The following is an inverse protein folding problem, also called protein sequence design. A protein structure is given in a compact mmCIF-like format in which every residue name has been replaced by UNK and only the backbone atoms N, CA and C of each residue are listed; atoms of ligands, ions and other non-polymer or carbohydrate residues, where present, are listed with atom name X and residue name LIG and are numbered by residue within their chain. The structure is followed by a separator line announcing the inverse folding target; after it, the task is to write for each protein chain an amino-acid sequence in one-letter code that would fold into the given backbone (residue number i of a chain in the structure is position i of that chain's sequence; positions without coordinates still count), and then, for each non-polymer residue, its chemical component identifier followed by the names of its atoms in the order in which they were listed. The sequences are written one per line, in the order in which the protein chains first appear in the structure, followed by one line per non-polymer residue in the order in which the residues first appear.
data_IF_833017277384
#
_entry.id   IF_833017277384
#
_cell.length_a   1.000
_cell.length_b   1.000
_cell.length_c   1.000
_cell.angle_alpha   90.00
_cell.angle_beta   90.00
_cell.angle_gamma   90.00
#
_symmetry.space_group_name_H-M   'P 1'
#
loop_
_entity.id
_entity.type
_entity.pdbx_description
1 polymer ?
#
# COMPACT_ATOMS: atom_id res chain seq x y z
N UNK A 1 -4.68 8.55 5.02
CA UNK A 1 -4.12 7.57 5.85
C UNK A 1 -2.44 8.79 5.81
N UNK A 2 -1.41 8.94 5.17
CA UNK A 2 -1.00 9.86 5.74
C UNK A 2 -1.09 10.77 6.54
N UNK A 3 -2.10 11.73 6.48
CA UNK A 3 -2.56 12.86 7.20
C UNK A 3 -2.50 12.14 8.31
N UNK A 4 -3.90 11.25 9.13
CA UNK A 4 -4.06 10.55 10.02
C UNK A 4 -2.66 10.09 10.87
N UNK A 5 -1.62 9.20 10.09
CA UNK A 5 -0.10 8.86 10.72
C UNK A 5 0.29 9.81 11.21
N UNK A 6 0.13 11.04 10.28
CA UNK A 6 1.03 12.68 10.76
C UNK A 6 0.71 13.38 12.18
N UNK A 7 -0.99 13.06 12.10
CA UNK A 7 -1.24 13.78 13.32
C UNK A 7 -0.66 12.68 14.76
N UNK A 8 -0.49 11.89 14.54
CA UNK A 8 0.28 10.61 15.64
C UNK A 8 1.74 10.75 15.71
N UNK A 9 2.15 11.27 14.65
CA UNK A 9 3.52 11.23 14.70
C UNK A 9 4.18 12.02 13.76
N UNK A 10 4.81 13.30 13.79
CA UNK A 10 5.68 13.62 12.46
C UNK A 10 6.35 12.76 11.87
N UNK A 11 6.06 12.72 10.29
CA UNK A 11 6.71 11.99 9.33
C UNK A 11 8.19 12.94 9.34
N UNK A 12 9.17 12.13 9.29
CA UNK A 12 10.53 12.09 8.90
C UNK A 12 10.66 11.43 7.87
N UNK A 13 11.18 11.61 6.67
CA UNK A 13 11.61 10.61 5.56
C UNK A 13 12.78 11.41 5.03
N UNK A 14 12.98 10.57 3.72
CA UNK A 14 14.22 11.40 3.25
C UNK A 14 13.61 11.48 1.60
N UNK A 15 14.29 12.59 0.95
CA UNK A 15 13.57 13.51 0.19
C UNK A 15 13.63 12.98 -1.15
N UNK A 16 14.63 11.78 -1.25
CA UNK A 16 14.75 10.93 -2.49
C UNK A 16 14.07 9.59 -2.43
N UNK A 17 13.03 9.68 -1.67
CA UNK A 17 11.67 8.75 -1.80
C UNK A 17 10.66 9.06 -2.50
N UNK A 18 10.31 10.65 -1.79
CA UNK A 18 9.05 11.27 -2.72
C UNK A 18 9.46 11.98 -4.32
N UNK A 19 10.94 12.38 -3.85
CA UNK A 19 11.04 12.38 -5.67
C UNK A 19 11.29 11.80 -6.53
N UNK A 20 11.19 10.27 -6.35
CA UNK A 20 11.59 9.40 -7.15
C UNK A 20 10.08 8.35 -7.49
N UNK A 21 8.89 8.41 -6.48
CA UNK A 21 8.27 7.32 -6.35
C UNK A 21 6.38 8.37 -6.21
N UNK A 22 6.65 9.35 -6.07
CA UNK A 22 5.79 10.10 -6.17
C UNK A 22 5.60 11.00 -7.36
N UNK A 23 6.33 11.58 -8.51
CA UNK A 23 6.38 11.28 -9.47
C UNK A 23 6.04 10.51 -10.42
N UNK A 24 6.24 9.00 -10.15
CA UNK A 24 5.69 7.78 -11.08
C UNK A 24 4.01 7.53 -10.59
N UNK A 25 3.87 7.63 -9.23
CA UNK A 25 2.33 7.62 -9.04
C UNK A 25 1.44 8.65 -9.70
N UNK A 26 1.95 9.73 -9.57
CA UNK A 26 1.59 10.93 -10.62
C UNK A 26 1.28 10.50 -11.96
N UNK A 27 2.02 10.13 -12.49
CA UNK A 27 1.74 9.89 -13.90
C UNK A 27 1.31 8.75 -14.42
N UNK A 28 1.31 7.59 -13.33
CA UNK A 28 0.27 6.37 -13.78
C UNK A 28 -1.07 7.04 -13.53
N UNK A 29 -1.46 7.57 -12.57
CA UNK A 29 -3.09 8.02 -12.37
C UNK A 29 -3.66 8.99 -13.10
N UNK A 30 -2.28 9.48 -13.86
CA UNK A 30 -3.02 10.74 -15.19
C UNK A 30 -3.08 9.76 -15.85
N UNK A 31 -2.12 8.49 -16.44
CA UNK A 31 -2.58 7.53 -17.66
C UNK A 31 -3.99 6.87 -17.43
N UNK A 32 -4.28 6.46 -15.93
CA UNK A 32 -5.20 5.52 -15.81
C UNK A 32 -6.70 6.20 -15.81
N UNK A 33 -6.14 7.62 -15.30
CA UNK A 33 -7.40 8.57 -15.52
C UNK A 33 -7.74 8.63 -17.07
N UNK A 34 -6.43 8.64 -17.97
CA UNK A 34 -6.93 8.99 -19.80
C UNK A 34 -7.61 7.82 -20.05
N UNK A 35 -7.44 6.36 -19.84
CA UNK A 35 -7.79 5.27 -19.91
C UNK A 35 -9.01 5.28 -19.43
N UNK A 36 -9.85 5.76 -18.22
CA UNK A 36 -10.87 5.69 -18.29
C UNK A 36 -12.21 6.50 -18.91
N UNK A 37 -11.38 7.37 -19.37
CA UNK A 37 -12.16 8.39 -20.00
C UNK A 37 -13.06 8.36 -21.47
N UNK A 38 -12.76 7.08 -22.71
CA UNK A 38 -13.58 6.13 -23.31
C UNK A 38 -13.66 5.07 -22.72
N UNK A 39 -14.40 4.81 -21.17
CA UNK A 39 -14.37 3.24 -21.12
C UNK A 39 -13.04 2.24 -21.15
N UNK A 40 -13.30 1.61 -19.98
CA UNK A 40 -11.90 0.36 -19.77
C UNK A 40 -12.29 -0.94 -20.33
N UNK A 41 -11.23 -0.61 -21.92
CA UNK A 41 -10.76 -2.10 -22.48
C UNK A 41 -10.43 -3.12 -22.37
N UNK A 42 -10.50 -4.13 -22.64
CA UNK A 42 -9.40 -5.39 -22.55
C UNK A 42 -8.00 -4.96 -22.34
N UNK A 43 -7.97 -4.45 -24.05
CA UNK A 43 -6.28 -3.83 -23.75
C UNK A 43 -5.98 -3.08 -22.61
N UNK A 44 -6.53 -2.09 -22.02
CA UNK A 44 -6.34 -0.91 -21.22
C UNK A 44 -5.98 -2.09 -20.03
N UNK A 45 -6.42 -2.96 -19.30
CA UNK A 45 -6.31 -3.93 -18.26
C UNK A 45 -5.16 -4.28 -18.68
N UNK A 46 -4.96 -4.97 -19.50
CA UNK A 46 -3.66 -5.82 -19.88
C UNK A 46 -2.26 -4.56 -19.80
N UNK A 47 -2.44 -3.64 -20.16
CA UNK A 47 -1.69 -2.36 -20.29
C UNK A 47 -1.22 -1.74 -18.71
N UNK A 48 -2.43 -2.06 -18.24
CA UNK A 48 -2.27 -1.79 -16.77
C UNK A 48 -1.37 -2.84 -15.80
N UNK A 49 -1.85 -3.97 -16.31
CA UNK A 49 -0.86 -5.14 -15.24
C UNK A 49 0.54 -5.08 -16.16
N UNK A 50 0.80 -4.83 -17.45
CA UNK A 50 2.16 -4.90 -17.58
C UNK A 50 3.22 -3.80 -17.20
N UNK A 51 2.32 -2.59 -17.05
CA UNK A 51 2.69 -1.51 -15.87
C UNK A 51 3.21 -1.82 -15.09
N UNK A 52 2.29 -2.91 -14.22
CA UNK A 52 2.48 -3.20 -12.69
C UNK A 52 3.62 -3.95 -12.22
N UNK A 53 4.00 -4.67 -13.35
CA UNK A 53 4.58 -6.25 -13.46
C UNK A 53 5.99 -4.85 -14.02
N UNK A 54 6.45 -3.78 -14.60
CA UNK A 54 7.32 -2.65 -15.08
C UNK A 54 7.57 -1.90 -13.44
N UNK A 55 6.79 -2.22 -13.40
CA UNK A 55 6.69 -1.01 -11.42
C UNK A 55 7.34 -2.17 -10.42
N UNK A 56 6.35 -3.38 -10.09
CA UNK A 56 7.55 -4.01 -9.55
C UNK A 56 9.10 -4.40 -9.64
N UNK A 57 9.58 -4.89 -10.77
CA UNK A 57 11.13 -4.62 -11.15
C UNK A 57 11.43 -3.64 -11.21
N UNK A 58 11.02 -2.29 -11.38
CA UNK A 58 11.70 -1.57 -11.41
C UNK A 58 12.17 -0.99 -9.36
N UNK A 59 10.70 -1.38 -8.83
CA UNK A 59 11.11 -1.19 -7.50
C UNK A 59 12.37 -2.29 -6.68
N UNK A 60 12.30 -3.70 -7.51
CA UNK A 60 13.43 -4.27 -6.80
C UNK A 60 14.66 -4.19 -6.90
N UNK A 61 14.61 -3.58 -8.59
CA UNK A 61 16.10 -2.87 -8.93
C UNK A 61 16.56 -1.87 -8.14
N UNK A 62 15.45 -1.21 -7.70
CA UNK A 62 15.67 0.29 -7.41
C UNK A 62 16.28 0.13 -6.04
N UNK A 63 15.41 -0.65 -5.01
CA UNK A 63 16.13 -1.55 -3.51
C UNK A 63 17.33 -2.46 -3.60
N UNK A 64 17.77 -3.05 -4.50
CA UNK A 64 19.11 -3.78 -4.70
C UNK A 64 20.33 -2.85 -4.95
N UNK A 65 20.34 -1.88 -6.04
CA UNK A 65 21.47 -1.01 -5.74
C UNK A 65 21.31 0.67 -5.01
N UNK A 66 20.43 0.54 -3.71
CA UNK A 66 20.03 1.16 -2.65
C UNK A 66 21.01 0.44 -1.83
N UNK A 67 20.88 -0.47 -1.68
CA UNK A 67 21.62 -1.78 -0.73
C UNK A 67 22.96 -2.12 -1.42
N UNK A 68 23.54 -1.78 -2.40
CA UNK A 68 24.99 -2.37 -3.02
C UNK A 68 25.95 -0.46 -3.00
N UNK A 69 24.97 0.23 -2.71
CA UNK A 69 25.52 1.37 -2.32
C UNK A 69 25.97 1.81 -1.03
N UNK A 70 25.14 1.45 0.34
CA UNK A 70 25.15 1.40 1.50
C UNK A 70 26.10 0.69 1.88
N UNK A 71 26.13 -0.35 1.57
CA UNK A 71 27.10 -1.79 1.91
C UNK A 71 28.39 -1.80 1.71
N UNK A 72 29.45 0.11 1.10
CA UNK A 72 30.09 -0.10 1.36
C UNK A 72 31.26 0.95 2.38
N UNK A 73 30.35 1.61 3.04
CA UNK A 73 31.61 2.62 3.51
C UNK A 73 30.71 3.14 5.32
N UNK A 74 30.25 2.49 5.94
CA UNK A 74 29.89 2.62 7.38
C UNK A 74 30.60 1.78 8.33
N UNK A 75 31.14 1.45 9.05
CA UNK A 75 31.86 0.70 10.34
C UNK A 75 30.75 0.95 11.49
N UNK A 76 30.15 2.17 11.85
CA UNK A 76 29.18 2.39 12.39
C UNK A 76 27.81 1.23 12.41
N UNK A 77 27.22 0.76 11.01
CA UNK A 77 26.39 -0.08 10.95
C UNK A 77 27.00 -1.31 10.76
N UNK A 78 28.15 -1.89 10.87
CA UNK A 78 28.23 -3.17 11.20
C UNK A 78 28.29 -3.15 13.01
N UNK A 79 28.48 -2.01 13.69
CA UNK A 79 28.75 -2.08 15.09
C UNK A 79 26.83 -2.64 15.48
N UNK A 80 26.50 -1.88 14.56
CA UNK A 80 24.90 -1.86 15.27
C UNK A 80 23.89 -3.10 15.10
N UNK A 81 24.43 -3.88 13.57
CA UNK A 81 23.96 -5.45 13.63
C UNK A 81 24.44 -6.34 14.70
N UNK A 82 25.98 -6.02 15.18
CA UNK A 82 25.77 -6.90 16.13
C UNK A 82 25.64 -6.56 17.46
N UNK A 83 24.89 -5.03 17.86
CA UNK A 83 23.99 -5.15 18.79
C UNK A 83 22.32 -5.15 18.76
N UNK A 84 22.24 -6.09 17.76
CA UNK A 84 20.38 -6.67 17.28
C UNK A 84 20.17 -7.52 18.37
N UNK A 85 19.22 -7.74 18.97
CA UNK A 85 18.81 -8.59 19.45
C UNK A 85 18.77 -9.61 18.81
N UNK A 86 18.57 -11.42 19.89
CA UNK A 86 18.75 -12.57 19.11
C UNK A 86 17.77 -12.61 17.27
N UNK A 87 18.14 -13.37 16.27
CA UNK A 87 17.78 -13.95 15.44
C UNK A 87 16.53 -14.11 15.93
N UNK A 88 15.34 -13.92 15.51
CA UNK A 88 13.80 -14.62 16.07
C UNK A 88 14.23 -15.22 14.63
N UNK A 89 13.84 -16.32 14.79
CA UNK A 89 14.07 -17.94 13.97
C UNK A 89 13.06 -17.58 12.92
N UNK A 90 13.67 -17.69 11.46
CA UNK A 90 13.04 -17.13 10.20
C UNK A 90 11.98 -17.84 10.26
N UNK A 91 11.21 -18.91 11.25
CA UNK A 91 9.87 -20.08 10.84
C UNK A 91 9.13 -18.70 12.15
N UNK A 92 9.11 -18.42 13.15
CA UNK A 92 9.18 -17.77 14.01
C UNK A 92 8.21 -15.93 13.50
N UNK A 93 9.43 -15.59 12.13
CA UNK A 93 8.91 -14.62 11.76
C UNK A 93 7.66 -14.81 10.64
N UNK A 94 8.09 -15.78 10.10
CA UNK A 94 7.09 -16.08 9.48
C UNK A 94 5.39 -16.42 9.71
N UNK A 95 5.35 -17.27 11.20
CA UNK A 95 4.49 -17.36 11.82
C UNK A 95 3.53 -15.91 12.09
N UNK A 96 4.68 -15.20 13.05
CA UNK A 96 3.86 -13.59 13.35
C UNK A 96 3.51 -12.91 12.09
N UNK A 97 4.09 -12.94 11.19
CA UNK A 97 3.33 -12.04 9.93
C UNK A 97 2.46 -12.57 9.85
N UNK A 98 2.29 -13.67 9.74
CA UNK A 98 0.93 -14.76 8.79
C UNK A 98 -0.39 -14.61 9.85
N UNK A 99 -0.22 -14.77 11.05
CA UNK A 99 -0.84 -14.16 12.13
C UNK A 99 -1.33 -13.26 12.66
N UNK A 100 -0.35 -11.87 12.28
CA UNK A 100 -0.35 -10.64 12.11
C UNK A 100 -1.61 -10.66 10.94
N UNK A 101 -0.75 -11.00 9.49
CA UNK A 101 -1.75 -10.55 8.62
C UNK A 101 -3.59 -10.78 8.62
N UNK A 102 -3.42 -12.11 8.78
CA UNK A 102 -4.97 -12.84 9.41
C UNK A 102 -5.61 -12.24 10.00
N UNK A 103 -5.04 -11.28 11.41
CA UNK A 103 -5.55 -10.74 12.62
C UNK A 103 -6.26 -9.48 12.14
N UNK A 104 -5.42 -8.42 10.97
CA UNK A 104 -5.41 -7.42 10.74
C UNK A 104 -6.40 -7.61 9.77
N UNK A 105 -6.48 -8.59 8.84
CA UNK A 105 -8.26 -8.32 7.56
C UNK A 105 -9.56 -9.22 8.62
N UNK A 106 -8.80 -9.89 9.10
CA UNK A 106 -9.89 -10.36 9.74
C UNK A 106 -10.48 -8.83 11.15
N UNK A 107 -9.82 -8.32 11.36
CA UNK A 107 -10.40 -7.27 12.31
C UNK A 107 -11.23 -6.36 11.47
N UNK A 108 -10.29 -5.98 10.38
CA UNK A 108 -11.25 -4.73 9.41
C UNK A 108 -11.95 -5.54 8.80
N UNK A 109 -12.18 -6.58 8.31
CA UNK A 109 -13.52 -7.70 7.73
C UNK A 109 -14.86 -7.20 8.96
N UNK A 110 -14.57 -7.92 9.76
CA UNK A 110 -15.31 -7.25 11.16
C UNK A 110 -16.34 -6.38 11.50
N UNK A 111 -15.08 -5.06 11.45
CA UNK A 111 -15.32 -3.78 11.68
C UNK A 111 -16.06 -3.04 10.43
N UNK A 112 -16.36 -3.61 8.81
CA UNK A 112 -16.42 -2.94 7.77
C UNK A 112 -17.85 -3.74 8.08
N UNK A 113 -18.23 -5.07 8.65
CA UNK A 113 -19.51 -5.58 8.51
C UNK A 113 -20.22 -5.11 9.14
N UNK A 114 -19.69 -4.87 10.61
CA UNK A 114 -20.53 -4.03 11.77
C UNK A 114 -21.09 -2.96 11.08
N UNK A 115 -20.46 -2.25 10.98
CA UNK A 115 -20.44 -0.21 10.85
C UNK A 115 -21.27 -0.41 10.01
N UNK A 116 -21.33 -1.64 8.46
CA UNK A 116 -22.62 -1.79 7.41
C UNK A 116 -23.47 -1.81 8.17
N UNK A 117 -23.72 -2.95 9.35
CA UNK A 117 -25.20 -3.48 9.90
C UNK A 117 -25.68 -2.17 10.35
N UNK A 118 -24.44 -1.61 11.24
CA UNK A 118 -25.40 -0.40 11.90
C UNK A 118 -25.96 0.72 10.93
N UNK A 119 -25.09 0.85 9.67
CA UNK A 119 -25.84 2.44 9.11
C UNK A 119 -27.17 1.66 7.87
N UNK A 120 -27.30 0.60 7.58
CA UNK A 120 -28.27 -0.27 7.11
C UNK A 120 -29.52 -0.05 8.26
N UNK A 121 -29.19 -0.38 9.49
CA UNK A 121 -30.54 0.04 10.59
C UNK A 121 -31.11 1.22 10.17
N UNK A 122 -29.90 2.05 10.28
CA UNK A 122 -30.46 3.60 10.06
C UNK A 122 -31.19 3.94 8.40
N UNK A 123 -31.19 3.36 7.76
CA UNK A 123 -31.88 3.75 6.70
C UNK A 123 -31.13 4.50 5.65
N UNK A 124 -29.66 4.28 5.47
CA UNK A 124 -28.52 5.06 4.96
C UNK A 124 -28.30 3.94 3.63
N UNK A 125 -28.19 4.46 2.23
CA UNK A 125 -28.12 3.52 1.23
C UNK A 125 -27.16 3.29 0.62
N UNK A 126 -27.23 1.58 0.12
CA UNK A 126 -26.00 1.21 -0.43
C UNK A 126 -25.18 1.85 -0.77
N UNK A 127 -25.39 2.57 -1.81
CA UNK A 127 -24.47 3.85 -2.70
C UNK A 127 -23.43 4.67 -1.62
N UNK A 128 -24.27 5.26 -0.58
CA UNK A 128 -23.70 6.08 0.50
C UNK A 128 -22.84 5.00 1.40
N UNK A 129 -23.18 3.76 1.72
CA UNK A 129 -22.44 2.99 2.34
C UNK A 129 -20.94 2.49 1.61
N UNK A 130 -21.26 1.83 0.03
CA UNK A 130 -19.97 1.53 -0.43
C UNK A 130 -18.97 2.92 -0.47
N UNK A 131 -19.73 3.78 -0.86
CA UNK A 131 -18.41 5.79 -1.34
C UNK A 131 -17.81 6.07 0.19
N UNK A 132 -18.40 5.45 1.31
CA UNK A 132 -18.27 5.79 2.41
C UNK A 132 -17.58 4.54 3.68
N UNK A 133 -18.26 3.67 4.00
CA UNK A 133 -18.01 3.02 4.80
C UNK A 133 -17.13 1.91 4.46
N UNK A 134 -17.48 0.95 3.19
CA UNK A 134 -16.72 0.24 2.40
C UNK A 134 -15.45 0.97 1.55
N UNK A 135 -15.07 2.19 1.47
CA UNK A 135 -14.25 2.82 0.96
C UNK A 135 -13.12 2.71 2.13
N UNK A 136 -13.80 3.52 3.28
CA UNK A 136 -12.77 3.87 4.44
C UNK A 136 -12.27 2.60 5.12
N UNK A 137 -13.10 1.62 4.99
CA UNK A 137 -12.78 0.37 5.85
C UNK A 137 -11.76 -0.67 4.87
N UNK A 138 -11.71 -0.50 3.46
CA UNK A 138 -10.73 -1.15 2.71
C UNK A 138 -9.10 -0.67 2.80
N UNK A 139 -9.47 0.06 3.32
CA UNK A 139 -8.14 1.06 3.91
C UNK A 139 -7.46 0.84 5.09
N UNK A 140 -8.05 0.73 5.86
CA UNK A 140 -8.18 0.48 7.52
C UNK A 140 -6.75 -0.65 7.83
N UNK A 141 -6.44 -1.79 7.01
CA UNK A 141 -5.10 -2.65 6.83
C UNK A 141 -3.88 -1.66 6.82
N UNK A 142 -4.13 -0.63 5.44
CA UNK A 142 -3.14 0.11 5.24
C UNK A 142 -2.55 1.26 6.48
N UNK A 143 -4.24 1.80 7.02
CA UNK A 143 -3.67 3.02 7.97
C UNK A 143 -3.34 2.40 9.26
N UNK A 144 -3.24 0.90 9.45
CA UNK A 144 -3.00 0.32 10.91
C UNK A 144 -1.20 -0.14 10.33
N UNK A 145 -1.02 -0.77 9.69
CA UNK A 145 0.10 -0.17 9.06
C UNK A 145 1.25 0.66 9.16
N UNK A 146 0.72 1.81 8.53
CA UNK A 146 1.16 2.57 8.68
C UNK A 146 1.67 3.52 10.35
N UNK A 147 0.06 3.89 10.49
CA UNK A 147 0.64 4.06 12.30
C UNK A 147 1.55 3.26 13.28
N UNK A 148 1.27 1.75 12.49
CA UNK A 148 2.41 1.12 13.80
C UNK A 148 4.04 0.62 12.96
N UNK A 149 4.11 1.20 11.81
CA UNK A 149 5.61 2.13 11.40
C UNK A 149 5.98 3.19 11.52
N UNK A 150 5.15 3.99 11.84
CA UNK A 150 5.47 5.51 12.04
C UNK A 150 6.12 5.49 14.11
N UNK A 151 5.18 4.33 15.08
CA UNK A 151 5.19 4.39 16.26
C UNK A 151 6.68 3.48 16.36
N UNK A 152 7.31 3.03 15.63
CA UNK A 152 8.44 2.32 15.43
C UNK A 152 9.75 3.35 15.14
N UNK A 153 9.35 4.46 14.78
CA UNK A 153 10.55 5.15 13.53
C UNK A 153 10.56 4.47 12.51
N UNK A 154 9.78 4.02 11.50
CA UNK A 154 9.86 3.30 10.22
C UNK A 154 8.96 4.17 9.63
N UNK A 155 9.76 5.18 9.36
CA UNK A 155 8.64 6.01 9.08
C UNK A 155 8.61 6.60 7.13
N UNK A 156 9.71 6.04 6.52
CA UNK A 156 9.69 5.45 4.91
C UNK A 156 8.79 4.43 4.81
N UNK A 157 8.79 3.73 5.61
CA UNK A 157 7.82 2.05 5.32
C UNK A 157 6.45 2.09 5.65
N UNK A 158 6.03 3.75 6.27
CA UNK A 158 4.63 3.94 6.46
C UNK A 158 4.23 4.65 5.19
N UNK A 159 5.37 5.73 4.62
CA UNK A 159 5.04 6.55 3.42
C UNK A 159 5.51 5.55 1.86
N UNK A 160 6.01 4.53 1.75
CA UNK A 160 6.05 3.43 0.54
C UNK A 160 4.66 2.37 0.88
N UNK A 161 4.12 1.88 1.94
CA UNK A 161 3.38 1.29 2.39
C UNK A 161 1.79 2.08 1.29
N UNK A 162 1.98 3.36 1.54
CA UNK A 162 0.41 4.27 0.90
C UNK A 162 1.47 4.50 -0.43
N UNK A 163 2.47 4.37 -0.87
CA UNK A 163 2.56 5.09 -2.36
C UNK A 163 1.94 3.31 -2.89
N UNK A 164 2.76 2.60 -2.45
CA UNK A 164 2.68 0.90 -2.59
C UNK A 164 0.97 0.50 -2.81
N UNK A 165 -0.01 0.68 -1.90
CA UNK A 165 -0.82 0.14 -1.98
C UNK A 165 -2.32 1.37 -3.26
N UNK A 166 -1.38 2.76 -3.16
CA UNK A 166 -2.01 3.35 -4.52
C UNK A 166 -1.65 2.86 -5.35
N UNK A 167 -0.82 2.56 -5.85
CA UNK A 167 0.07 1.76 -7.03
C UNK A 167 -0.72 0.16 -7.56
N UNK A 168 -0.73 -0.68 -6.57
CA UNK A 168 -1.94 -1.39 -6.66
C UNK A 168 -2.82 -1.13 -7.26
N UNK A 169 -3.35 -0.81 -6.56
CA UNK A 169 -5.42 -0.51 -6.51
C UNK A 169 -5.00 0.45 -7.71
N UNK A 170 -4.55 1.22 -8.36
CA UNK A 170 -4.35 1.86 -10.16
C UNK A 170 -4.43 0.78 -10.83
N UNK A 171 -3.34 0.01 -10.89
CA UNK A 171 -2.81 -0.90 -11.94
C UNK A 171 -3.34 -2.71 -11.75
N UNK A 172 -3.26 -2.73 -10.54
CA UNK A 172 -3.96 -4.09 -10.49
C UNK A 172 -5.34 -4.18 -10.19
N UNK A 173 -5.95 -4.08 -9.45
CA UNK A 173 -8.03 -3.78 -8.91
C UNK A 173 -8.34 -2.68 -10.09
N UNK A 174 -7.73 -1.67 -10.81
CA UNK A 174 -8.67 -0.78 -11.26
C UNK A 174 -8.86 -1.20 -12.91
N UNK A 175 -7.51 -2.26 -13.15
CA UNK A 175 -7.37 -3.04 -14.61
C UNK A 175 -8.29 -4.26 -14.40
N UNK A 176 -8.99 -5.06 -13.33
CA UNK A 176 -9.99 -6.09 -13.36
C UNK A 176 -11.27 -5.86 -13.98
N UNK A 177 -11.77 -4.67 -14.04
CA UNK A 177 -13.37 -4.41 -14.74
C UNK A 177 -12.85 -4.73 -16.11
N UNK A 178 -11.96 -3.83 -16.65
CA UNK A 178 -11.12 -3.98 -18.36
C UNK A 178 -10.91 -5.45 -18.83
N UNK A 179 -10.58 -6.10 -17.70
CA UNK A 179 -10.21 -7.33 -18.04
C UNK A 179 -11.66 -8.25 -18.21
N UNK A 180 -12.42 -7.89 -17.21
CA UNK A 180 -13.52 -9.23 -17.16
C UNK A 180 -15.19 -8.89 -17.88
N UNK A 181 -14.81 -7.70 -17.69
CA UNK A 181 -15.96 -7.02 -18.33
C UNK A 181 -15.91 -5.82 -19.09
N UNK A 182 -15.29 -5.98 -20.47
CA UNK A 182 -14.41 -4.50 -21.02
C UNK A 182 -16.09 -3.32 -21.58
N UNK A 183 -15.82 -2.37 -21.61
CA UNK A 183 -16.71 -1.43 -21.65
C UNK A 183 -18.13 -1.30 -20.90
N UNK A 184 -17.97 -1.87 -19.57
CA UNK A 184 -19.42 -2.02 -19.14
C UNK A 184 -19.32 -0.61 -17.46
N UNK A 185 -18.32 0.27 -17.89
CA UNK A 185 -17.80 1.45 -17.04
C UNK A 185 -18.33 2.89 -17.00
#
# INVERSE_FOLDING_TARGET
ILGCTALVSPLAFKSDLLKRELPILMLVSLACFFMAFDGLGQIDGIIMLVMLVAFLIWLVRSAQKDKSQEACDDPLEQELISEMPEEVSEQKAWLFFAAGLIGLLASSRLLVWAAVNIAESFGVSDLVIGLTIVALGTSLPELAASITSVLKNEDELAVGNVIGSNMYNLLAVYSLPGLIAPGSV
#
